data_IF_866493504838
#
_entry.id   IF_866493504838
#
_cell.length_a   1.000
_cell.length_b   1.000
_cell.length_c   1.000
_cell.angle_alpha   90.00
_cell.angle_beta   90.00
_cell.angle_gamma   90.00
#
_symmetry.space_group_name_H-M   'P 1'
#
loop_
_entity.id
_entity.type
_entity.pdbx_description
1 polymer ?
#
# COMPACT_ATOMS: atom_id res chain seq x y z
N UNK A 1 8.39 -15.66 12.83
CA UNK A 1 7.41 -14.53 11.93
C UNK A 1 8.26 -13.63 11.97
N UNK A 2 8.55 -12.78 12.50
CA UNK A 2 9.68 -11.55 12.74
C UNK A 2 10.28 -11.06 12.05
N UNK A 3 11.82 -12.29 11.82
CA UNK A 3 12.49 -12.16 11.68
C UNK A 3 12.23 -12.21 9.42
N UNK A 4 10.90 -13.40 9.10
CA UNK A 4 10.71 -13.07 7.93
C UNK A 4 9.88 -12.08 7.49
N UNK A 5 9.12 -11.00 8.26
CA UNK A 5 9.03 -9.99 7.68
C UNK A 5 9.90 -8.95 8.08
N UNK A 6 10.49 -8.57 8.96
CA UNK A 6 11.93 -7.98 8.48
C UNK A 6 12.61 -7.65 7.60
N UNK A 7 13.22 -9.30 6.92
CA UNK A 7 13.74 -9.19 5.83
C UNK A 7 12.71 -9.11 4.68
N UNK A 8 11.27 -9.39 4.79
CA UNK A 8 10.36 -8.86 3.64
C UNK A 8 10.06 -7.47 3.35
N UNK A 9 10.10 -6.89 4.76
CA UNK A 9 10.16 -5.17 4.31
C UNK A 9 11.69 -4.76 4.55
N UNK A 10 12.31 -5.08 4.00
CA UNK A 10 13.61 -4.54 3.48
C UNK A 10 14.00 -5.24 1.86
N UNK A 11 13.23 -6.17 1.85
CA UNK A 11 12.70 -6.63 0.53
C UNK A 11 11.47 -5.75 -0.30
N UNK A 12 11.19 -5.60 0.12
CA UNK A 12 10.11 -4.24 -0.52
C UNK A 12 10.72 -3.44 -0.47
N UNK A 13 11.94 -2.34 0.67
CA UNK A 13 12.24 -1.58 0.34
C UNK A 13 12.81 -1.23 -0.61
N UNK A 14 14.05 -2.14 -0.88
CA UNK A 14 15.10 -2.63 -2.23
C UNK A 14 14.23 -2.54 -3.55
N UNK A 15 12.78 -3.17 -3.82
CA UNK A 15 12.08 -2.98 -4.89
C UNK A 15 11.84 -1.91 -5.16
N UNK A 16 10.78 -1.03 -4.05
CA UNK A 16 10.68 0.38 -3.88
C UNK A 16 11.89 1.56 -4.81
N UNK A 17 12.82 0.96 -4.32
CA UNK A 17 14.20 1.82 -4.76
C UNK A 17 14.18 1.79 -6.04
N UNK A 18 13.70 0.98 -6.87
CA UNK A 18 14.26 0.35 -8.19
C UNK A 18 13.18 0.77 -9.39
N UNK A 19 11.78 1.32 -8.53
CA UNK A 19 10.86 1.49 -9.89
C UNK A 19 10.48 3.06 -9.46
N UNK A 20 9.82 3.42 -10.76
CA UNK A 20 9.88 5.18 -10.84
C UNK A 20 8.23 5.85 -10.26
N UNK A 21 7.22 4.58 -10.55
CA UNK A 21 5.89 4.64 -10.21
C UNK A 21 5.01 3.48 -9.53
N UNK A 22 3.90 3.71 -8.89
CA UNK A 22 2.74 2.36 -8.72
C UNK A 22 1.75 2.20 -9.64
N UNK A 23 1.51 1.36 -10.09
CA UNK A 23 0.03 1.42 -11.14
C UNK A 23 -1.40 0.92 -9.90
N UNK A 24 -1.68 0.39 -10.77
CA UNK A 24 -3.07 0.31 -10.58
C UNK A 24 -4.75 1.30 -10.10
N UNK A 25 -5.37 0.64 -9.39
CA UNK A 25 -6.46 2.04 -9.63
C UNK A 25 -6.56 2.14 -7.87
N UNK A 26 -6.31 3.65 -7.97
CA UNK A 26 -6.83 4.37 -6.21
C UNK A 26 -8.20 4.82 -6.25
N UNK A 27 -8.98 3.96 -5.13
CA UNK A 27 -10.47 4.63 -5.04
C UNK A 27 -10.54 5.24 -3.71
N UNK A 28 -10.69 6.48 -3.57
CA UNK A 28 -11.33 7.23 -2.56
C UNK A 28 -12.62 6.30 -1.48
N UNK A 29 -12.22 5.80 -0.50
CA UNK A 29 -13.43 4.81 0.16
C UNK A 29 -14.25 6.51 0.97
N UNK A 30 -15.11 6.17 1.34
CA UNK A 30 -16.50 7.44 2.43
C UNK A 30 -15.87 6.69 3.42
N UNK A 31 -14.98 6.97 4.10
CA UNK A 31 -15.58 6.94 5.49
C UNK A 31 -16.57 6.92 6.44
N UNK A 32 -17.19 5.76 6.87
CA UNK A 32 -18.88 5.83 7.16
C UNK A 32 -19.08 6.12 8.56
N UNK A 33 -17.75 7.06 9.31
CA UNK A 33 -17.93 7.06 10.97
C UNK A 33 -17.86 8.49 10.64
N UNK A 34 -18.56 9.76 10.60
CA UNK A 34 -19.03 10.97 10.46
C UNK A 34 -17.83 11.86 12.21
N UNK A 35 -17.39 11.06 12.81
CA UNK A 35 -16.95 11.78 14.11
C UNK A 35 -15.26 11.56 14.24
N UNK A 36 -14.32 11.16 13.06
CA UNK A 36 -12.90 11.55 13.10
C UNK A 36 -12.72 12.16 11.84
N UNK A 37 -12.08 13.67 12.40
CA UNK A 37 -11.81 14.29 11.24
C UNK A 37 -11.40 14.32 9.49
N UNK A 38 -12.35 14.29 8.69
CA UNK A 38 -12.12 14.31 7.49
C UNK A 38 -10.86 13.63 7.19
N UNK A 39 -11.02 12.20 7.05
CA UNK A 39 -9.61 11.46 7.02
C UNK A 39 -10.39 10.82 5.56
N UNK A 40 -10.12 11.01 4.29
CA UNK A 40 -10.52 10.56 2.71
C UNK A 40 -9.47 8.82 3.31
N UNK A 41 -9.97 8.18 3.05
CA UNK A 41 -9.31 6.63 3.12
C UNK A 41 -8.78 6.34 1.47
N UNK A 42 -7.43 6.44 1.14
CA UNK A 42 -7.52 6.30 -0.09
C UNK A 42 -6.73 5.05 0.20
N UNK A 43 -7.17 3.57 -1.66
CA UNK A 43 -6.92 2.19 -1.50
C UNK A 43 -6.51 1.93 -3.03
N UNK A 44 -5.16 1.55 -2.68
CA UNK A 44 -4.78 1.43 -4.65
C UNK A 44 -4.79 -0.11 -4.19
N UNK A 45 -5.43 -0.48 -5.59
CA UNK A 45 -5.37 -2.00 -6.08
C UNK A 45 -4.11 -2.93 -5.68
N UNK A 46 -3.40 -2.37 -6.22
CA UNK A 46 -1.72 -2.92 -6.16
C UNK A 46 -1.13 -3.38 -4.62
N UNK A 47 -1.37 -2.38 -3.63
CA UNK A 47 -0.84 -2.69 -2.53
C UNK A 47 -2.10 -3.46 -1.61
N UNK A 48 -3.19 -3.81 -2.19
CA UNK A 48 -4.17 -4.56 -1.84
C UNK A 48 -3.65 -6.10 -2.14
N UNK A 49 -3.73 -5.88 -3.81
CA UNK A 49 -3.16 -7.16 -3.66
C UNK A 49 -1.85 -7.85 -3.53
N UNK A 50 -0.81 -7.14 -3.16
CA UNK A 50 0.53 -7.53 -2.21
C UNK A 50 -0.24 -8.15 -1.21
N UNK A 51 -0.81 -7.32 -0.10
CA UNK A 51 -1.60 -7.62 1.14
C UNK A 51 -2.32 -9.04 1.36
N UNK A 52 -3.17 -9.28 0.36
CA UNK A 52 -3.70 -10.43 0.29
C UNK A 52 -2.69 -11.51 0.04
N UNK A 53 -1.68 -11.31 -0.80
CA UNK A 53 -0.95 -12.56 -0.71
C UNK A 53 -0.28 -12.63 0.21
N UNK A 54 0.50 -11.75 1.29
CA UNK A 54 0.71 -12.03 2.20
C UNK A 54 0.18 -12.71 3.61
N UNK A 55 -1.23 -12.10 3.61
CA UNK A 55 -2.07 -12.92 4.42
C UNK A 55 -2.52 -14.48 4.32
N UNK A 56 -2.72 -14.65 2.86
CA UNK A 56 -2.93 -15.98 2.15
C UNK A 56 -1.46 -17.40 2.71
N UNK A 57 -0.35 -16.36 2.55
CA UNK A 57 0.87 -17.23 2.82
C UNK A 57 1.26 -17.41 4.31
N UNK A 58 0.32 -16.04 4.74
CA UNK A 58 0.54 -16.50 6.55
C UNK A 58 1.90 -15.86 7.17
N UNK A 59 2.39 -14.43 6.47
CA UNK A 59 3.48 -13.69 6.58
C UNK A 59 2.52 -12.46 7.39
N UNK A 60 1.65 -12.14 7.19
CA UNK A 60 0.71 -11.35 8.39
C UNK A 60 -0.87 -11.89 8.78
N UNK A 61 -1.15 -11.96 9.40
CA UNK A 61 -2.64 -12.51 10.35
C UNK A 61 -3.57 -11.78 9.90
N UNK A 62 -3.69 -10.45 9.29
CA UNK A 62 -4.88 -9.08 8.68
C UNK A 62 -4.33 -8.54 8.05
N UNK A 63 -5.36 -8.07 7.19
CA UNK A 63 -4.73 -6.75 5.93
C UNK A 63 -3.77 -5.58 6.74
N UNK A 64 -4.43 -4.67 7.36
CA UNK A 64 -3.57 -4.18 8.21
C UNK A 64 -2.42 -4.09 8.77
N UNK A 65 -2.12 -5.56 9.32
CA UNK A 65 -0.41 -5.92 9.68
C UNK A 65 0.00 -5.90 7.97
N UNK A 66 0.04 -6.20 7.06
CA UNK A 66 0.25 -6.52 5.57
C UNK A 66 0.53 -5.34 4.69
N UNK A 67 -0.44 -4.67 5.10
CA UNK A 67 -0.45 -3.02 4.35
C UNK A 67 1.08 -2.40 5.30
N UNK A 68 0.93 -2.90 6.45
CA UNK A 68 2.20 -2.08 6.97
C UNK A 68 3.26 -2.23 6.73
N UNK A 69 3.32 -3.74 6.39
CA UNK A 69 4.08 -4.05 5.90
C UNK A 69 5.43 -3.59 4.16
N UNK A 70 3.81 -3.21 3.75
CA UNK A 70 4.37 -2.46 2.32
C UNK A 70 4.15 -0.83 2.27
N UNK A 71 3.71 -0.58 2.60
CA UNK A 71 3.30 0.98 2.38
C UNK A 71 4.57 2.14 3.46
N UNK A 72 5.33 1.55 4.08
CA UNK A 72 5.83 2.50 4.70
C UNK A 72 7.22 2.53 3.53
N UNK A 73 7.44 1.00 2.79
CA UNK A 73 8.63 1.00 1.60
C UNK A 73 8.61 1.92 0.76
N UNK A 74 7.26 1.97 0.11
CA UNK A 74 6.71 2.75 -1.31
C UNK A 74 6.69 4.35 -0.70
N UNK A 75 6.15 4.49 0.61
CA UNK A 75 6.46 6.14 1.31
C UNK A 75 7.56 6.55 1.15
N UNK A 76 8.19 5.70 1.51
CA UNK A 76 10.27 6.26 1.72
C UNK A 76 10.61 6.74 0.00
N UNK A 77 9.85 6.39 -0.63
CA UNK A 77 10.29 6.83 -2.14
C UNK A 77 9.34 7.53 -2.75
N UNK A 78 8.77 8.72 -2.25
CA UNK A 78 7.23 9.06 -2.75
C UNK A 78 6.71 8.36 -3.50
N UNK A 79 6.39 6.99 -3.50
CA UNK A 79 5.53 6.04 -4.51
C UNK A 79 4.16 6.01 -4.38
N UNK A 80 3.58 6.55 -3.15
CA UNK A 80 2.15 6.62 -2.59
C UNK A 80 2.01 8.04 -3.50
N UNK A 81 1.01 7.58 -4.47
CA UNK A 81 0.21 8.49 -5.23
C UNK A 81 -0.47 9.97 -4.74
N UNK A 82 0.34 11.18 -4.76
CA UNK A 82 0.21 12.86 -3.97
C UNK A 82 -0.59 13.40 -4.66
N UNK A 83 -0.86 13.27 -5.92
CA UNK A 83 -1.97 13.91 -7.10
C UNK A 83 -3.10 12.66 -7.42
N UNK A 84 -4.21 13.14 -6.94
CA UNK A 84 -5.52 12.65 -8.13
C UNK A 84 -6.16 14.09 -8.84
N UNK A 85 -5.26 13.74 -9.86
CA UNK A 85 -6.64 14.17 -11.47
C UNK A 85 -6.97 12.50 -11.55
N UNK A 86 -8.07 12.65 -11.37
CA UNK A 86 -8.67 11.50 -11.59
C UNK A 86 -8.76 11.31 -13.57
N UNK A 87 -8.02 11.07 -13.85
CA UNK A 87 -7.23 11.01 -15.46
C UNK A 87 -6.71 9.72 -15.04
N UNK A 88 -7.05 9.14 -16.35
CA UNK A 88 -6.34 7.43 -16.75
C UNK A 88 -4.45 7.98 -17.72
N UNK A 89 -3.94 8.03 -16.90
CA UNK A 89 -2.40 8.13 -17.49
C UNK A 89 -2.42 6.58 -17.80
N UNK A 90 -2.81 6.83 -19.45
CA UNK A 90 -2.79 6.24 -20.81
C UNK A 90 -0.73 6.49 -21.61
N UNK A 91 0.17 5.87 -21.29
CA UNK A 91 1.40 6.33 -21.89
C UNK A 91 1.09 6.33 -23.61
#
# INVERSE_FOLDING_TARGET
>A
MQFAQELFSLFMLAIASQIAEVGGITTEQPTANRESEGGRQYHNSFFTAIATEIVEIGLARTMEEAVLLIVPAFAHYDLLLTDFSGEEVTF
#
